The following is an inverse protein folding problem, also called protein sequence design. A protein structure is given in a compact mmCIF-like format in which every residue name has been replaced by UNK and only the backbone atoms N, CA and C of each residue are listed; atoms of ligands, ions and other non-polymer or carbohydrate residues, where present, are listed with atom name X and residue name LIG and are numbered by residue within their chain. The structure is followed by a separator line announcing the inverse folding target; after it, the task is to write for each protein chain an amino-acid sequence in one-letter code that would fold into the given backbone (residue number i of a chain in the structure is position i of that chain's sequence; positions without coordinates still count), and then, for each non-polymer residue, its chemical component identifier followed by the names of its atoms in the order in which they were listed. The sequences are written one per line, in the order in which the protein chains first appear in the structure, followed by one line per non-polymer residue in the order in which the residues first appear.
data_IF_818419966364
#
_entry.id   IF_818419966364
#
_cell.length_a   1.000
_cell.length_b   1.000
_cell.length_c   1.000
_cell.angle_alpha   90.00
_cell.angle_beta   90.00
_cell.angle_gamma   90.00
#
_symmetry.space_group_name_H-M   'P 1'
#
loop_
_entity.id
_entity.type
_entity.pdbx_description
1 polymer ?
#
# COMPACT_ATOMS: atom_id res chain seq x y z
N UNK A 1 10.48 0.30 31.37
CA UNK A 1 11.17 -0.14 30.71
C UNK A 1 10.71 -1.34 29.99
N UNK A 2 10.27 -0.76 28.34
CA UNK A 2 9.65 -2.00 27.42
C UNK A 2 10.87 -2.03 27.03
N UNK A 3 11.27 -3.74 26.99
CA UNK A 3 12.24 -4.51 26.48
C UNK A 3 11.89 -4.19 25.16
N UNK A 4 12.84 -5.24 24.08
CA UNK A 4 13.01 -5.27 22.66
C UNK A 4 11.99 -5.55 21.65
N UNK A 5 10.50 -4.52 21.26
CA UNK A 5 9.71 -4.83 20.96
C UNK A 5 9.94 -5.53 19.63
N UNK A 6 10.84 -5.54 18.94
CA UNK A 6 11.13 -6.82 17.72
C UNK A 6 12.36 -6.55 18.01
N UNK A 7 13.14 -7.99 18.32
CA UNK A 7 14.34 -8.71 19.04
C UNK A 7 15.27 -9.20 17.49
N UNK A 8 14.74 -8.42 16.28
CA UNK A 8 15.64 -9.77 15.24
C UNK A 8 15.21 -7.92 14.07
N UNK A 9 16.41 -8.15 13.09
CA UNK A 9 16.79 -7.13 12.13
C UNK A 9 16.26 -7.42 10.89
N UNK A 10 15.36 -7.16 9.88
CA UNK A 10 14.61 -7.47 8.97
C UNK A 10 13.04 -7.48 9.16
N UNK A 11 12.28 -8.56 8.12
CA UNK A 11 11.19 -8.62 8.05
C UNK A 11 11.13 -9.62 8.49
N UNK A 12 10.25 -9.00 9.99
CA UNK A 12 9.71 -9.88 11.45
C UNK A 12 8.50 -10.29 11.33
N UNK A 13 7.74 -11.33 11.61
CA UNK A 13 6.03 -11.39 11.52
C UNK A 13 5.71 -11.20 12.95
N UNK A 14 4.70 -10.70 13.13
CA UNK A 14 4.23 -9.94 14.45
C UNK A 14 2.84 -10.01 14.62
N UNK A 15 2.45 -10.93 15.59
CA UNK A 15 1.21 -11.42 16.07
C UNK A 15 0.79 -10.51 17.04
N UNK A 16 -0.89 -10.52 17.03
CA UNK A 16 -1.72 -9.90 17.96
C UNK A 16 -1.23 -8.68 19.36
N UNK A 17 -1.00 -8.66 20.58
CA UNK A 17 -0.25 -8.37 21.09
C UNK A 17 0.85 -7.38 20.81
N UNK A 18 1.78 -8.40 20.54
CA UNK A 18 2.93 -7.95 19.94
C UNK A 18 3.11 -6.67 18.82
N UNK A 19 2.23 -7.11 17.80
CA UNK A 19 1.84 -6.06 16.71
C UNK A 19 1.46 -4.60 17.59
N UNK A 20 0.15 -4.83 18.40
CA UNK A 20 -0.23 -3.75 19.10
C UNK A 20 1.07 -2.81 19.80
N UNK A 21 1.80 -3.71 20.55
CA UNK A 21 2.84 -3.39 21.49
C UNK A 21 3.78 -2.71 20.13
N UNK A 22 3.99 -2.93 19.27
CA UNK A 22 5.11 -2.40 18.11
C UNK A 22 4.66 -0.89 17.55
N UNK A 23 2.84 -0.55 17.53
CA UNK A 23 1.89 0.22 16.76
C UNK A 23 1.97 1.36 18.19
N UNK A 24 1.68 0.37 19.57
CA UNK A 24 1.66 1.88 20.62
C UNK A 24 3.43 2.14 21.07
N UNK A 25 4.84 1.41 20.85
CA UNK A 25 5.72 2.06 21.29
C UNK A 25 6.31 3.57 20.90
N UNK A 26 6.34 4.22 22.31
CA UNK A 26 6.74 5.62 22.53
C UNK A 26 8.29 5.99 22.88
N UNK A 27 8.56 5.15 23.46
CA UNK A 27 10.23 4.93 23.52
C UNK A 27 10.45 3.76 22.72
N UNK A 28 11.74 3.64 22.20
CA UNK A 28 12.38 2.45 21.85
C UNK A 28 14.03 3.00 22.35
N UNK A 29 14.90 1.94 22.52
CA UNK A 29 15.82 2.75 22.93
C UNK A 29 16.86 2.20 22.09
N UNK A 30 16.88 2.35 20.95
CA UNK A 30 17.42 2.06 19.74
C UNK A 30 17.31 3.09 18.95
N UNK A 31 16.15 4.14 19.45
CA UNK A 31 15.38 5.33 17.84
C UNK A 31 15.88 6.34 18.80
N UNK A 32 17.59 7.11 17.93
CA UNK A 32 17.63 7.90 18.47
C UNK A 32 16.81 9.08 18.78
N UNK A 33 15.85 9.36 17.63
CA UNK A 33 14.91 10.39 17.84
C UNK A 33 13.65 9.80 18.83
N UNK A 34 13.35 10.38 20.03
CA UNK A 34 12.83 10.13 21.01
C UNK A 34 11.05 10.91 20.92
N UNK A 35 11.07 10.91 19.14
CA UNK A 35 9.86 11.63 18.32
C UNK A 35 8.89 10.88 18.22
N UNK A 36 7.57 11.64 17.89
CA UNK A 36 6.51 11.49 17.35
C UNK A 36 6.45 10.89 15.65
N UNK A 37 7.97 11.26 15.03
CA UNK A 37 7.94 10.41 13.62
C UNK A 37 8.10 9.14 13.99
N UNK A 38 8.75 8.77 14.67
CA UNK A 38 9.20 7.30 14.69
C UNK A 38 8.12 6.23 15.09
N UNK A 39 7.02 7.34 15.79
CA UNK A 39 5.38 6.51 16.11
C UNK A 39 4.36 6.25 14.68
N UNK A 40 5.26 7.48 14.09
CA UNK A 40 4.01 7.59 13.05
C UNK A 40 4.15 6.49 11.42
N UNK A 41 5.80 6.11 11.50
CA UNK A 41 6.77 5.80 10.63
C UNK A 41 6.30 4.03 11.15
N UNK A 42 6.66 3.77 12.63
CA UNK A 42 5.66 2.45 12.62
C UNK A 42 4.14 2.08 12.82
N UNK A 43 3.21 3.12 12.50
CA UNK A 43 1.91 3.09 12.29
C UNK A 43 2.26 2.57 10.39
N UNK A 44 2.04 3.45 9.67
CA UNK A 44 2.49 3.35 8.55
C UNK A 44 2.80 1.98 8.29
N UNK A 45 4.40 1.51 9.01
CA UNK A 45 4.72 0.27 8.35
C UNK A 45 3.63 -1.12 8.75
N UNK A 46 3.22 -1.04 9.56
CA UNK A 46 1.67 -1.71 10.36
C UNK A 46 0.46 -1.83 9.30
N UNK A 47 0.25 -0.56 9.25
CA UNK A 47 -0.95 -0.69 8.21
C UNK A 47 -0.68 -0.89 6.68
N UNK A 48 0.77 -0.74 6.31
CA UNK A 48 0.94 -1.06 5.06
C UNK A 48 1.18 -2.62 5.33
N UNK A 49 1.69 -3.17 6.16
CA UNK A 49 1.96 -4.85 6.08
C UNK A 49 0.38 -5.16 6.13
N UNK A 50 -0.13 -4.60 6.95
CA UNK A 50 -1.77 -4.98 6.99
C UNK A 50 -2.73 -5.42 5.30
N UNK A 51 -2.54 -4.20 4.52
CA UNK A 51 -2.96 -3.92 3.81
C UNK A 51 -2.21 -4.70 2.25
N UNK A 52 -0.92 -5.20 2.48
CA UNK A 52 -0.26 -5.91 1.92
C UNK A 52 -0.37 -7.33 2.11
N UNK A 53 -0.59 -7.76 3.35
CA UNK A 53 -1.02 -9.53 3.50
C UNK A 53 -2.94 -9.59 3.22
N UNK A 54 -3.76 -8.69 3.60
CA UNK A 54 -4.74 -8.54 3.21
C UNK A 54 -5.21 -8.53 1.37
N UNK A 55 -4.09 -8.47 0.85
CA UNK A 55 -4.43 -7.54 -0.69
C UNK A 55 -3.38 -9.00 -1.27
N UNK A 56 -2.94 -9.88 -0.57
CA UNK A 56 -1.96 -10.67 -1.23
C UNK A 56 -2.83 -12.15 -1.66
N UNK A 57 -2.17 -12.50 -2.22
CA UNK A 57 -3.06 -13.81 -3.30
C UNK A 57 -3.09 -14.73 -2.62
N UNK A 58 -2.94 -15.31 -1.20
CA UNK A 58 -3.11 -15.93 -0.82
C UNK A 58 -4.00 -15.36 0.46
N UNK A 59 -4.65 -14.69 0.39
CA UNK A 59 -5.82 -13.95 0.88
C UNK A 59 -7.35 -13.92 0.01
N UNK A 60 -6.87 -12.99 -0.85
CA UNK A 60 -7.79 -12.72 -1.86
C UNK A 60 -8.33 -13.75 -2.63
N UNK A 61 -7.25 -14.78 -3.25
CA UNK A 61 -7.83 -15.93 -3.82
C UNK A 61 -8.42 -17.32 -2.68
N UNK A 62 -8.32 -17.24 -1.64
CA UNK A 62 -8.83 -18.17 -1.06
C UNK A 62 -10.18 -17.57 -0.15
N UNK A 63 -11.20 -17.83 -0.61
CA UNK A 63 -13.12 -17.13 0.03
C UNK A 63 -12.66 -17.40 1.33
N UNK A 64 -12.54 -18.74 1.70
CA UNK A 64 -12.53 -18.96 3.31
C UNK A 64 -11.96 -17.58 4.14
N UNK A 65 -10.67 -17.40 3.84
CA UNK A 65 -9.76 -16.13 4.24
C UNK A 65 -10.33 -14.96 4.31
N UNK A 66 -10.81 -14.85 3.08
CA UNK A 66 -11.13 -13.22 2.71
C UNK A 66 -12.86 -12.84 3.81
N UNK A 67 -13.33 -14.13 3.58
CA UNK A 67 -15.00 -14.04 4.20
C UNK A 67 -14.51 -13.69 5.83
N UNK A 68 -13.51 -14.48 6.22
CA UNK A 68 -12.84 -14.25 7.83
C UNK A 68 -12.40 -13.26 8.23
N UNK A 69 -11.98 -12.17 7.09
CA UNK A 69 -10.92 -11.38 7.17
C UNK A 69 -12.18 -9.99 7.53
N UNK A 70 -12.99 -10.17 6.36
CA UNK A 70 -13.91 -9.23 6.23
C UNK A 70 -15.09 -9.40 7.65
N UNK A 71 -15.44 -10.59 8.04
CA UNK A 71 -16.42 -10.69 9.19
C UNK A 71 -15.77 -10.15 10.45
N UNK A 72 -14.56 -10.29 10.53
CA UNK A 72 -13.69 -9.88 11.97
C UNK A 72 -14.02 -8.36 11.99
N UNK A 73 -13.08 -7.67 10.41
CA UNK A 73 -13.54 -6.38 9.84
C UNK A 73 -14.17 -5.31 10.32
N UNK A 74 -15.60 -5.92 9.77
CA UNK A 74 -17.28 -5.69 10.35
C UNK A 74 -17.10 -5.50 11.40
N UNK A 75 -16.91 -6.94 12.16
CA UNK A 75 -17.18 -6.79 13.62
C UNK A 75 -16.50 -6.06 14.72
N UNK A 76 -15.19 -5.45 14.16
CA UNK A 76 -14.16 -4.64 14.93
C UNK A 76 -14.07 -3.26 14.71
N UNK A 77 -15.13 -2.74 13.40
CA UNK A 77 -14.83 -1.19 12.97
C UNK A 77 -16.49 -0.71 12.76
N UNK A 78 -16.87 0.90 13.39
CA UNK A 78 -17.73 1.34 12.55
C UNK A 78 -17.96 2.41 12.12
N UNK A 79 -18.56 2.48 10.89
CA UNK A 79 -18.81 3.77 9.95
C UNK A 79 -19.71 3.06 8.97
N UNK A 80 -20.02 3.87 8.07
CA UNK A 80 -20.84 4.21 6.70
C UNK A 80 -20.01 3.37 5.68
N UNK A 81 -20.74 2.52 5.12
CA UNK A 81 -20.69 1.86 3.80
C UNK A 81 -18.96 0.64 3.63
N UNK A 82 -18.93 0.21 5.43
CA UNK A 82 -18.36 -0.84 5.60
C UNK A 82 -18.86 -1.84 5.95
N UNK A 83 -20.14 -2.19 5.25
CA UNK A 83 -20.77 -3.47 5.17
C UNK A 83 -19.81 -4.44 4.56
N UNK A 84 -20.39 -6.25 5.09
CA UNK A 84 -19.75 -7.64 4.59
C UNK A 84 -19.35 -7.17 2.91
N UNK A 85 -20.98 -7.13 2.30
CA UNK A 85 -21.15 -7.13 0.62
C UNK A 85 -20.29 -6.26 0.10
N UNK A 86 -20.32 -4.48 0.51
CA UNK A 86 -19.44 -3.78 -0.11
C UNK A 86 -17.77 -3.74 0.07
N UNK A 87 -17.35 -4.45 1.14
CA UNK A 87 -15.88 -4.80 1.32
C UNK A 87 -15.61 -6.21 0.46
N UNK A 88 -16.48 -7.28 0.13
CA UNK A 88 -16.40 -8.16 -0.69
C UNK A 88 -16.21 -8.02 -1.73
N UNK A 89 -17.55 -6.56 -2.41
CA UNK A 89 -17.59 -6.11 -3.60
C UNK A 89 -16.28 -5.39 -4.08
N UNK A 90 -15.74 -4.32 -3.14
CA UNK A 90 -13.95 -4.16 -3.30
C UNK A 90 -13.20 -4.55 -3.56
N UNK A 91 -12.96 -6.13 -2.68
CA UNK A 91 -11.53 -7.15 -2.49
C UNK A 91 -12.17 -7.60 -3.95
N UNK A 92 -13.10 -7.93 -4.88
CA UNK A 92 -13.23 -8.29 -5.94
C UNK A 92 -12.88 -7.65 -7.18
N UNK A 93 -13.41 -6.71 -6.98
CA UNK A 93 -12.73 -5.24 -7.66
C UNK A 93 -11.07 -4.77 -7.83
N UNK A 94 -10.17 -5.31 -6.35
CA UNK A 94 -8.54 -5.81 -6.86
C UNK A 94 -8.44 -7.27 -7.12
N UNK A 95 -9.68 -8.12 -7.49
CA UNK A 95 -8.34 -9.01 -7.85
C UNK A 95 -7.93 -8.72 -9.51
N UNK A 96 -6.54 -8.91 -9.51
CA UNK A 96 -5.69 -8.95 -10.52
C UNK A 96 -4.92 -7.16 -10.20
N UNK A 97 -4.69 -6.74 -9.08
CA UNK A 97 -4.17 -5.93 -8.47
C UNK A 97 -2.78 -6.52 -7.59
N UNK A 98 -1.69 -6.15 -8.39
CA UNK A 98 -0.54 -6.75 -7.47
C UNK A 98 -0.50 -5.96 -6.26
N UNK A 99 -0.40 -6.68 -5.21
CA UNK A 99 -0.52 -6.66 -4.35
C UNK A 99 1.04 -5.56 -3.85
N UNK A 100 2.34 -5.64 -4.68
CA UNK A 100 3.31 -5.01 -4.72
C UNK A 100 3.42 -3.85 -5.18
N UNK A 101 2.63 -3.56 -6.33
CA UNK A 101 1.92 -2.01 -6.64
C UNK A 101 1.88 -1.02 -5.47
N UNK A 102 1.39 -1.59 -4.23
CA UNK A 102 0.56 -0.71 -3.50
C UNK A 102 1.99 0.53 -2.97
N UNK A 103 2.37 1.83 -3.06
CA UNK A 103 2.77 2.62 -2.32
C UNK A 103 2.18 3.22 -1.32
N UNK A 104 2.83 3.63 0.05
CA UNK A 104 2.31 4.65 0.99
C UNK A 104 3.69 5.93 1.00
N UNK A 105 2.42 6.63 1.17
CA UNK A 105 3.56 7.94 0.55
C UNK A 105 2.63 8.72 2.17
N UNK A 106 3.91 9.61 2.95
CA UNK A 106 3.22 10.63 3.87
C UNK A 106 3.47 12.46 3.18
N UNK A 107 2.58 12.79 3.66
CA UNK A 107 2.27 14.55 3.26
C UNK A 107 3.60 15.09 3.47
N UNK A 108 4.17 15.42 1.99
CA UNK A 108 5.18 16.27 2.86
C UNK A 108 5.10 17.40 4.03
N UNK A 109 6.00 17.54 4.71
CA UNK A 109 6.16 18.49 5.92
C UNK A 109 7.06 19.07 5.81
N UNK A 110 7.41 20.51 6.50
CA UNK A 110 8.78 21.14 6.77
C UNK A 110 9.33 20.49 7.97
N UNK A 111 9.04 19.57 8.74
CA UNK A 111 9.60 18.59 9.79
C UNK A 111 9.23 19.57 11.40
N UNK A 112 9.25 20.76 11.46
CA UNK A 112 8.54 21.45 12.24
C UNK A 112 7.21 21.65 12.33
N UNK A 113 6.83 21.97 13.94
CA UNK A 113 5.43 22.17 14.14
C UNK A 113 5.52 23.66 14.50
N UNK A 114 4.05 24.27 14.34
CA UNK A 114 3.98 25.62 14.37
C UNK A 114 3.45 25.55 15.76
N UNK A 115 3.36 27.21 16.08
CA UNK A 115 2.99 27.40 17.41
C UNK A 115 1.97 26.44 18.28
N UNK A 116 1.13 26.09 17.74
CA UNK A 116 -0.02 25.19 18.13
C UNK A 116 0.56 23.78 18.45
N UNK A 117 1.49 23.22 17.82
CA UNK A 117 2.12 21.82 18.19
C UNK A 117 1.48 21.36 16.39
N UNK A 118 1.01 21.61 15.53
CA UNK A 118 0.59 21.21 14.24
C UNK A 118 1.89 21.08 13.37
N UNK A 119 1.90 19.75 12.76
CA UNK A 119 3.05 19.70 11.78
C UNK A 119 2.48 20.64 10.55
N UNK A 120 3.97 21.72 9.75
CA UNK A 120 3.11 22.78 8.77
C UNK A 120 3.68 22.10 7.72
N UNK A 121 2.48 21.91 6.74
CA UNK A 121 2.59 21.07 5.46
C UNK A 121 3.60 21.90 4.13
N UNK A 122 4.64 21.43 3.66
CA UNK A 122 5.33 22.06 2.20
C UNK A 122 4.13 22.42 1.36
N UNK A 123 3.53 23.47 1.18
CA UNK A 123 2.41 23.37 0.36
C UNK A 123 2.42 23.18 -0.96
N UNK A 124 3.60 23.65 -1.65
CA UNK A 124 3.59 22.68 -2.95
C UNK A 124 3.58 21.76 -3.18
N UNK A 125 4.47 21.36 -2.68
CA UNK A 125 4.34 19.49 -2.57
C UNK A 125 3.04 19.22 -2.06
N UNK A 126 2.76 19.37 -0.98
CA UNK A 126 1.78 18.81 -0.73
C UNK A 126 0.21 18.65 -1.48
N UNK A 127 -0.04 19.96 -2.39
CA UNK A 127 -0.91 20.18 -3.24
C UNK A 127 -0.38 19.34 -4.64
N UNK A 128 0.76 19.32 -5.06
CA UNK A 128 1.68 18.09 -5.88
C UNK A 128 0.68 16.97 -6.20
N UNK A 129 0.84 16.49 -4.71
CA UNK A 129 0.83 15.16 -4.01
C UNK A 129 -0.94 15.02 -4.54
N UNK A 130 -1.86 16.09 -3.91
CA UNK A 130 -3.10 15.46 -3.82
C UNK A 130 -3.55 16.25 -5.40
N UNK A 131 -3.22 17.20 -6.31
CA UNK A 131 -3.68 17.35 -7.65
C UNK A 131 -3.02 16.23 -8.39
N UNK A 132 -2.03 15.38 -7.95
CA UNK A 132 -2.08 14.10 -8.29
C UNK A 132 -2.82 12.86 -8.29
N UNK A 133 -3.15 12.75 -7.01
CA UNK A 133 -4.40 12.09 -6.66
C UNK A 133 -5.63 11.99 -7.39
N UNK A 134 -6.30 13.25 -7.32
CA UNK A 134 -7.32 13.91 -8.04
C UNK A 134 -7.58 13.60 -9.64
N UNK A 135 -6.71 14.12 -10.32
CA UNK A 135 -6.42 13.99 -11.56
C UNK A 135 -5.69 12.80 -12.26
N UNK A 136 -5.43 11.60 -11.39
CA UNK A 136 -5.39 10.14 -11.60
C UNK A 136 -3.43 10.26 -12.71
N UNK A 137 -3.10 11.24 -12.23
CA UNK A 137 -1.49 11.45 -12.68
C UNK A 137 -0.32 10.44 -11.87
N UNK A 138 0.71 10.52 -12.62
CA UNK A 138 1.69 9.76 -11.53
C UNK A 138 2.08 10.48 -10.67
N UNK A 139 2.71 9.96 -9.14
CA UNK A 139 2.69 10.95 -8.52
C UNK A 139 4.08 11.65 -8.19
N UNK A 140 4.26 12.69 -7.57
CA UNK A 140 5.54 13.50 -7.44
C UNK A 140 6.79 12.75 -7.21
N UNK A 141 8.16 12.33 -7.91
CA UNK A 141 8.82 11.75 -7.83
C UNK A 141 8.79 10.75 -8.77
N UNK A 142 7.86 9.84 -8.78
CA UNK A 142 7.71 8.63 -10.07
C UNK A 142 7.61 9.32 -11.58
N UNK A 143 8.53 8.67 -11.81
CA UNK A 143 8.52 8.31 -13.39
C UNK A 143 6.94 8.10 -14.14
N UNK A 144 6.83 8.25 -14.71
CA UNK A 144 5.43 7.56 -15.46
C UNK A 144 5.96 6.30 -15.93
N UNK A 145 5.21 5.24 -15.60
CA UNK A 145 5.06 4.01 -16.25
C UNK A 145 5.25 4.08 -17.87
N UNK A 146 6.06 3.94 -18.03
CA UNK A 146 6.28 3.93 -19.72
C UNK A 146 5.08 2.40 -20.11
N UNK A 147 4.19 2.23 -20.81
CA UNK A 147 3.35 1.54 -21.02
C UNK A 147 4.50 0.55 -21.65
N UNK A 148 4.71 -0.65 -21.24
CA UNK A 148 5.40 -1.74 -21.58
C UNK A 148 4.82 -1.86 -23.59
N UNK A 149 6.25 -1.35 -24.36
CA UNK A 149 6.20 -1.03 -25.55
C UNK A 149 5.88 -2.60 -25.91
N UNK A 150 4.50 -3.07 -26.68
CA UNK A 150 3.86 -4.36 -26.88
C UNK A 150 5.31 -4.24 -28.19
N UNK A 151 5.78 -5.33 -27.99
CA UNK A 151 6.83 -5.60 -28.87
C UNK A 151 6.16 -5.74 -30.77
N UNK A 152 7.26 -4.78 -30.97
CA UNK A 152 6.47 -4.64 -32.94
C UNK A 152 6.52 -6.07 -33.24
N UNK A 153 7.35 -7.26 -32.78
CA UNK A 153 7.76 -8.20 -34.30
C UNK A 153 6.62 -9.80 -34.15
N UNK A 154 5.53 -9.25 -33.58
CA UNK A 154 4.16 -10.42 -33.49
C UNK A 154 3.25 -9.78 -35.15
N UNK A 155 3.59 -8.72 -35.72
CA UNK A 155 2.53 -8.46 -36.75
C UNK A 155 2.88 -8.61 -38.25
N UNK A 156 4.15 -9.71 -38.27
CA UNK A 156 5.22 -10.03 -39.71
C UNK A 156 4.94 -11.00 -39.95
N UNK A 157 4.35 -12.46 -39.17
CA UNK A 157 3.99 -13.25 -39.39
C UNK A 157 2.71 -13.41 -40.44
N UNK A 158 1.77 -13.12 -40.40
CA UNK A 158 0.59 -13.16 -41.18
C UNK A 158 0.30 -12.65 -42.37
N UNK A 159 0.87 -12.04 -43.11
CA UNK A 159 0.62 -12.07 -44.82
C UNK A 159 1.57 -12.39 -45.58
N UNK A 160 1.39 -13.44 -46.59
CA UNK A 160 1.28 -13.91 -47.45
C UNK A 160 0.49 -14.28 -48.14
N UNK A 161 0.08 -14.38 -49.56
CA UNK A 161 -0.98 -15.32 -49.68
C UNK A 161 -0.36 -16.30 -50.90
N UNK A 162 -0.98 -17.16 -51.22
CA UNK A 162 -0.51 -18.56 -51.91
C UNK A 162 -0.69 -17.98 -53.36
N UNK A 163 0.27 -18.13 -54.39
CA UNK A 163 0.43 -17.89 -55.92
C UNK A 163 1.53 -18.66 -56.68
N UNK A 164 1.21 -19.60 -57.39
CA UNK A 164 2.18 -19.84 -58.49
C UNK A 164 2.88 -21.54 -58.95
N UNK A 165 2.28 -22.42 -58.92
CA UNK A 165 2.32 -23.35 -59.65
C UNK A 165 3.52 -23.52 -60.87
N UNK A 166 4.85 -24.17 -60.85
CA UNK A 166 5.53 -24.65 -61.89
C UNK A 166 4.86 -24.92 -63.28
N UNK A 167 5.07 -24.28 -64.09
CA UNK A 167 5.60 -24.79 -65.33
C UNK A 167 5.72 -23.69 -66.68
#
# INVERSE_FOLDING_TARGET
MLGDVVAEHGTVELRGEQALSFVRARQVYSDPTFSDYGRMERQQKFLSALLTKTLSSDVLFDTDKLTRFVNAFAASTYGENIGVDEMLTLAQSMRGFDAGAVEFLTIPTVGESNERGNEVLLEQDSRALFDAIIDNTPLPGQEPDQPESGDPDEQRAVEQPAAGAVS
#
